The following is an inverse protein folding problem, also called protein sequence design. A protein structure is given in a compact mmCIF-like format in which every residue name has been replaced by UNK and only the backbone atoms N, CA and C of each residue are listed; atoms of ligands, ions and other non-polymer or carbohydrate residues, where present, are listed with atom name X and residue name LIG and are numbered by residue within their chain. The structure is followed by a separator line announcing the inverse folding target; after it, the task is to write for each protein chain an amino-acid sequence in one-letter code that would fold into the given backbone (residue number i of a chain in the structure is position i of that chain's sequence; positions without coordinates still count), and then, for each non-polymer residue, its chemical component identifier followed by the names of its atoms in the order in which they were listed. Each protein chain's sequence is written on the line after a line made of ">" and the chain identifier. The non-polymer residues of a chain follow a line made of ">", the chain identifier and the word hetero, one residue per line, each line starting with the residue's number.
data_IF_991762690573
#
_entry.id   IF_991762690573
#
_cell.length_a   1.000
_cell.length_b   1.000
_cell.length_c   1.000
_cell.angle_alpha   90.00
_cell.angle_beta   90.00
_cell.angle_gamma   90.00
#
_symmetry.space_group_name_H-M   'P 1'
#
loop_
_entity.id
_entity.type
_entity.pdbx_description
1 polymer ?
#
# COMPACT_ATOMS: atom_id res chain seq x y z
N UNK A 1 -0.98 17.72 -2.52
CA UNK A 1 -1.39 16.41 -2.51
C UNK A 1 -1.86 15.79 -1.28
N UNK A 2 -2.82 15.58 -0.79
CA UNK A 2 -2.93 15.26 0.43
C UNK A 2 -3.63 13.79 0.84
N UNK A 3 -3.28 12.22 1.08
CA UNK A 3 -4.04 11.37 1.50
C UNK A 3 -4.18 10.69 2.87
N UNK A 4 -5.20 10.18 2.96
CA UNK A 4 -5.39 9.45 4.39
C UNK A 4 -4.81 7.84 3.74
N UNK A 5 -4.55 7.60 4.83
CA UNK A 5 -3.99 6.06 4.22
C UNK A 5 -4.03 4.83 5.63
N UNK A 6 -4.91 3.90 5.42
CA UNK A 6 -4.68 2.94 5.86
C UNK A 6 -4.04 1.33 6.11
N UNK A 7 -2.80 1.46 7.02
CA UNK A 7 -1.70 0.34 6.36
C UNK A 7 -1.92 -0.91 7.21
N UNK A 8 -2.25 -2.12 7.18
CA UNK A 8 -2.14 -2.98 8.01
C UNK A 8 -1.16 -3.59 8.00
N UNK A 9 -0.36 -4.00 9.24
CA UNK A 9 1.04 -4.62 9.19
C UNK A 9 0.98 -6.04 9.75
N UNK A 10 1.31 -7.39 9.22
CA UNK A 10 0.98 -8.38 10.16
C UNK A 10 2.01 -9.62 9.63
N UNK A 11 2.00 -10.54 9.89
CA UNK A 11 3.36 -11.67 9.73
C UNK A 11 2.47 -12.68 8.81
N UNK A 12 3.23 -13.24 8.39
CA UNK A 12 3.21 -14.33 7.56
C UNK A 12 4.25 -15.44 7.37
N UNK A 13 4.26 -16.54 8.79
CA UNK A 13 5.27 -17.09 9.09
C UNK A 13 6.59 -16.55 9.04
N UNK A 14 7.50 -16.20 8.37
CA UNK A 14 9.00 -15.45 9.04
C UNK A 14 8.93 -14.50 8.41
N UNK A 15 7.88 -13.45 7.59
CA UNK A 15 7.95 -12.61 6.58
C UNK A 15 6.65 -11.59 7.21
N UNK A 16 7.17 -10.31 7.04
CA UNK A 16 6.51 -9.31 7.84
C UNK A 16 5.50 -8.48 6.73
N UNK A 17 4.39 -8.40 6.36
CA UNK A 17 3.59 -7.31 5.67
C UNK A 17 2.90 -6.57 6.45
N UNK A 18 2.83 -5.42 4.70
CA UNK A 18 2.59 -4.20 5.02
C UNK A 18 1.49 -3.74 3.96
N UNK A 19 0.23 -3.87 4.21
CA UNK A 19 -0.95 -3.35 3.19
C UNK A 19 -1.59 -2.06 3.20
N UNK A 20 -1.35 -0.98 1.71
CA UNK A 20 -2.57 -0.49 1.91
C UNK A 20 -3.47 -0.64 1.61
N UNK A 21 -4.93 -0.03 2.42
CA UNK A 21 -5.85 -0.68 2.17
C UNK A 21 -6.67 0.17 0.78
N UNK A 22 -6.44 1.44 0.84
CA UNK A 22 -7.16 2.54 0.00
C UNK A 22 -6.67 2.39 -1.83
N UNK A 23 -5.10 1.65 -1.73
CA UNK A 23 -4.75 1.40 -3.20
C UNK A 23 -4.61 0.15 -3.24
N UNK A 24 -5.42 -0.92 -2.25
CA UNK A 24 -4.91 -2.56 -2.42
C UNK A 24 -3.00 -2.90 -2.68
N UNK A 25 -2.59 -2.16 -2.17
CA UNK A 25 -0.84 -2.86 -2.36
C UNK A 25 -0.48 -3.41 -1.13
N UNK A 26 0.51 -4.26 -1.57
CA UNK A 26 1.04 -5.10 -0.80
C UNK A 26 2.47 -4.83 -0.42
N UNK A 27 3.10 -5.05 0.69
CA UNK A 27 4.59 -5.05 -0.03
C UNK A 27 5.16 -6.19 1.13
N UNK A 28 5.99 -6.83 1.26
CA UNK A 28 6.74 -7.12 2.39
C UNK A 28 8.33 -7.21 2.32
N UNK A 29 8.69 -7.93 3.69
CA UNK A 29 10.00 -7.60 4.19
C UNK A 29 10.50 -8.78 5.55
N UNK A 30 11.47 -8.22 5.78
CA UNK A 30 11.86 -9.64 6.68
C UNK A 30 11.33 -9.01 8.27
N UNK A 31 11.61 -7.64 8.40
CA UNK A 31 11.00 -6.68 9.48
C UNK A 31 10.22 -6.18 9.11
N UNK A 32 8.93 -5.89 10.33
CA UNK A 32 8.32 -4.70 9.88
C UNK A 32 8.92 -3.37 9.15
N UNK A 33 9.81 -2.48 10.02
CA UNK A 33 10.47 -1.47 9.06
C UNK A 33 10.57 -2.08 7.54
N UNK A 34 11.23 -2.69 6.96
CA UNK A 34 11.72 -3.04 5.57
C UNK A 34 9.80 -3.01 4.83
N UNK A 35 9.38 -3.90 5.52
CA UNK A 35 7.65 -4.43 4.43
C UNK A 35 7.00 -2.63 4.60
N UNK A 36 7.42 -1.78 5.47
CA UNK A 36 6.60 -0.46 5.35
C UNK A 36 7.30 0.54 4.31
N UNK A 37 8.16 0.49 4.52
CA UNK A 37 9.52 1.07 3.58
C UNK A 37 8.81 0.72 2.54
N UNK A 38 9.45 -0.56 2.00
CA UNK A 38 8.76 -1.22 1.05
C UNK A 38 7.42 -1.14 0.43
N UNK A 39 6.43 -0.95 1.16
CA UNK A 39 5.37 -0.41 0.67
C UNK A 39 5.09 1.19 0.01
N UNK A 40 5.64 1.75 0.95
CA UNK A 40 5.52 3.36 0.81
C UNK A 40 6.56 3.33 -0.63
N UNK A 41 7.22 3.28 -0.94
CA UNK A 41 7.95 2.89 -1.75
C UNK A 41 7.15 2.27 -3.03
N UNK A 42 6.37 1.91 -3.35
CA UNK A 42 5.52 1.36 -3.72
C UNK A 42 4.22 2.09 -4.36
N UNK A 43 3.68 3.09 -2.99
CA UNK A 43 2.70 3.86 -3.19
C UNK A 43 3.43 5.18 -3.76
N UNK A 44 4.77 5.64 -3.48
CA UNK A 44 4.75 6.54 -3.92
C UNK A 44 5.38 6.40 -6.07
N UNK A 45 5.82 5.33 -6.33
CA UNK A 45 5.51 5.07 -7.99
C UNK A 45 4.12 4.75 -8.09
N UNK A 46 3.62 4.56 -7.34
CA UNK A 46 1.78 4.56 -8.50
C UNK A 46 1.09 6.08 -8.16
N UNK A 47 1.60 6.66 -6.94
CA UNK A 47 1.06 8.25 -7.31
C UNK A 47 2.06 8.76 -8.66
N UNK A 48 3.41 8.84 -8.94
CA UNK A 48 3.79 9.30 -9.87
C UNK A 48 3.44 8.98 -11.33
N UNK A 49 3.40 7.08 -11.12
CA UNK A 49 2.52 7.04 -12.77
C UNK A 49 1.19 7.34 -12.77
N UNK A 50 0.55 7.51 -11.53
CA UNK A 50 -0.86 7.93 -11.76
C UNK A 50 -0.83 9.67 -12.29
N UNK A 51 -0.07 10.40 -11.94
CA UNK A 51 0.00 11.90 -12.17
C UNK A 51 0.57 12.20 -13.83
N UNK A 52 1.48 10.99 -13.83
CA UNK A 52 1.78 10.98 -15.38
C UNK A 52 1.05 10.62 -16.18
N UNK A 53 -0.07 10.16 -16.20
CA UNK A 53 -1.13 9.58 -16.97
C UNK A 53 -2.10 10.49 -16.84
N UNK A 54 -2.20 11.40 -16.10
CA UNK A 54 -3.56 12.04 -15.77
C UNK A 54 -4.77 10.82 -15.15
N UNK A 55 -4.02 9.91 -13.85
CA UNK A 55 -5.33 8.93 -14.03
C UNK A 55 -5.22 8.60 -12.65
N UNK A 56 -5.33 9.41 -11.80
CA UNK A 56 -5.58 9.40 -10.58
C UNK A 56 -6.78 8.40 -9.71
N UNK A 57 -7.70 8.66 -10.89
CA UNK A 57 -9.09 7.90 -10.44
C UNK A 57 -8.67 6.25 -10.15
N UNK A 58 -7.93 5.87 -11.12
CA UNK A 58 -7.12 4.34 -11.09
C UNK A 58 -6.31 4.34 -9.76
N UNK A 59 -5.84 5.18 -9.60
CA UNK A 59 -4.98 4.79 -7.78
C UNK A 59 -5.76 4.19 -6.76
N UNK A 60 -7.05 4.82 -7.00
CA UNK A 60 -7.68 4.34 -5.87
C UNK A 60 -8.82 2.71 -6.12
N UNK A 61 -7.85 1.76 -5.76
CA UNK A 61 -8.45 0.89 -5.81
C UNK A 61 -8.79 0.53 -4.24
N UNK A 62 -9.36 0.37 -3.41
CA UNK A 62 -9.54 -0.37 -2.44
C UNK A 62 -9.55 -1.56 -2.45
N UNK A 63 -9.27 -2.13 -0.71
CA UNK A 63 -9.08 -3.87 -0.32
C UNK A 63 -10.69 -4.22 -0.25
N UNK A 64 -11.12 -5.16 -0.81
CA UNK A 64 -11.87 -6.21 -0.24
C UNK A 64 -12.58 -5.43 1.03
N UNK A 65 -13.64 -5.99 1.48
CA UNK A 65 -14.40 -5.20 2.26
C UNK A 65 -13.92 -5.82 3.67
N UNK A 66 -13.40 -7.20 3.67
CA UNK A 66 -13.31 -7.87 4.38
C UNK A 66 -12.01 -7.42 5.56
N UNK A 67 -11.25 -6.70 5.17
CA UNK A 67 -9.90 -6.19 5.66
C UNK A 67 -10.11 -5.02 6.33
N UNK A 68 -11.21 -3.78 6.15
CA UNK A 68 -11.92 -2.53 6.57
C UNK A 68 -12.45 -3.08 8.21
N UNK A 69 -12.00 -3.63 8.60
CA UNK A 69 -13.03 -3.53 10.32
C UNK A 69 -12.37 -3.09 11.23
#
# INVERSE_FOLDING_TARGET
>A
MKFNIHILLYSEGNIQIAHCLEFDLVAQGKRKIEALRNLLDAIDMQINFALENNDLASLFTPAPAEYWN
#
